data_IF_772627974814
#
_entry.id   IF_772627974814
#
_cell.length_a   1.000
_cell.length_b   1.000
_cell.length_c   1.000
_cell.angle_alpha   90.00
_cell.angle_beta   90.00
_cell.angle_gamma   90.00
#
_symmetry.space_group_name_H-M   'P 1'
#
loop_
_entity.id
_entity.type
_entity.pdbx_description
1 polymer ?
#
# COMPACT_ATOMS: atom_id res chain seq x y z
N UNK A 1 11.60 -12.41 4.25
CA UNK A 1 10.66 -11.97 5.33
C UNK A 1 8.96 -12.29 4.33
N UNK A 2 8.20 -12.44 4.53
CA UNK A 2 7.05 -12.55 3.84
C UNK A 2 5.85 -11.14 4.18
N UNK A 3 6.19 -10.67 3.12
CA UNK A 3 6.03 -9.21 3.22
C UNK A 3 4.14 -8.88 2.18
N UNK A 4 2.96 -7.93 3.05
CA UNK A 4 1.72 -7.73 2.74
C UNK A 4 2.41 -5.76 2.16
N UNK A 5 1.62 -5.68 1.23
CA UNK A 5 1.83 -4.21 0.33
C UNK A 5 0.51 -3.39 1.04
N UNK A 6 0.67 -2.83 1.29
CA UNK A 6 -0.59 -1.50 1.18
C UNK A 6 -0.77 -0.48 -0.50
N UNK A 7 -1.69 -0.98 -0.93
CA UNK A 7 -1.67 -0.79 -2.27
C UNK A 7 -2.46 -0.23 -2.60
N UNK A 8 -2.89 1.11 -3.39
CA UNK A 8 -3.99 1.90 -3.64
C UNK A 8 -3.86 1.85 -5.83
N UNK A 9 -2.99 1.14 -6.46
CA UNK A 9 -2.61 1.03 -7.79
C UNK A 9 -1.79 2.34 -8.50
N UNK A 10 -1.81 2.86 -7.51
CA UNK A 10 -0.60 3.81 -8.40
C UNK A 10 0.62 3.71 -8.29
N UNK A 11 1.51 4.71 -9.21
CA UNK A 11 2.84 4.60 -9.49
C UNK A 11 3.29 4.30 -8.16
N UNK A 12 3.27 4.69 -7.03
CA UNK A 12 4.17 4.52 -5.80
C UNK A 12 4.20 3.01 -4.85
N UNK A 13 3.00 2.60 -5.11
CA UNK A 13 2.54 1.59 -4.50
C UNK A 13 3.37 0.51 -5.39
N UNK A 14 2.77 0.69 -6.43
CA UNK A 14 3.76 -0.49 -7.50
C UNK A 14 5.13 -0.42 -7.67
N UNK A 15 5.36 0.74 -7.65
CA UNK A 15 7.22 0.67 -7.14
C UNK A 15 7.55 0.01 -5.83
N UNK A 16 6.84 0.49 -4.57
CA UNK A 16 7.33 0.21 -3.23
C UNK A 16 6.87 -1.48 -3.59
N UNK A 17 6.22 -2.34 -3.50
CA UNK A 17 6.10 -3.53 -4.21
C UNK A 17 6.61 -4.14 -5.19
N UNK A 18 7.48 -3.44 -6.21
CA UNK A 18 8.56 -3.77 -7.01
C UNK A 18 10.06 -3.64 -6.44
N UNK A 19 9.56 -2.79 -5.64
CA UNK A 19 11.89 -2.79 -4.89
C UNK A 19 11.08 -3.88 -3.57
N UNK A 20 10.44 -3.72 -3.21
CA UNK A 20 10.24 -5.26 -1.82
C UNK A 20 10.37 -6.61 -2.73
N UNK A 21 9.28 -6.94 -3.77
CA UNK A 21 10.13 -7.99 -4.03
C UNK A 21 11.58 -8.40 -4.82
N UNK A 22 11.84 -7.78 -5.02
CA UNK A 22 13.51 -7.49 -5.06
C UNK A 22 14.44 -8.42 -3.77
N UNK A 23 13.92 -7.80 -2.78
CA UNK A 23 14.46 -8.16 -1.30
C UNK A 23 13.93 -9.61 -0.42
N UNK A 24 12.40 -9.79 -0.89
CA UNK A 24 11.78 -9.85 0.05
C UNK A 24 10.43 -10.87 -0.64
N UNK A 25 9.76 -11.85 0.17
CA UNK A 25 8.48 -12.57 -0.81
C UNK A 25 7.14 -11.91 -0.34
N UNK A 26 6.68 -10.98 -1.77
CA UNK A 26 5.90 -10.17 -1.63
C UNK A 26 4.46 -11.34 -1.75
N UNK A 27 3.68 -11.27 -0.51
CA UNK A 27 2.61 -12.62 -0.55
C UNK A 27 1.14 -12.07 -1.20
N UNK A 28 1.15 -10.65 -0.40
CA UNK A 28 -0.21 -10.15 -0.62
C UNK A 28 -0.51 -8.50 -0.70
N UNK A 29 -1.52 -8.44 -1.70
CA UNK A 29 -1.49 -6.85 -1.52
C UNK A 29 -2.87 -6.51 -0.89
N UNK A 30 -2.78 -5.40 0.12
CA UNK A 30 -4.00 -4.67 0.90
C UNK A 30 -4.29 -3.64 0.34
N UNK A 31 -5.62 -3.47 0.32
CA UNK A 31 -6.17 -2.78 -0.03
C UNK A 31 -7.76 -1.96 0.80
N UNK A 32 -7.67 -1.04 1.15
CA UNK A 32 -8.81 -0.19 1.93
C UNK A 32 -9.39 0.71 1.08
N UNK A 33 -11.10 0.22 0.89
CA UNK A 33 -11.77 1.14 0.10
C UNK A 33 -12.84 2.17 0.79
N UNK A 34 -12.37 3.35 1.00
CA UNK A 34 -13.14 3.76 2.06
C UNK A 34 -14.81 4.68 0.94
N UNK A 35 -15.87 4.31 1.96
CA UNK A 35 -16.98 4.78 1.63
C UNK A 35 -16.89 6.55 1.43
N UNK A 36 -16.55 6.80 1.51
CA UNK A 36 -15.54 8.51 2.00
C UNK A 36 -14.70 8.79 0.54
N UNK A 37 -15.61 9.28 -0.96
CA UNK A 37 -15.02 9.65 -2.22
C UNK A 37 -13.48 11.08 -1.54
N UNK A 38 -13.66 11.74 -0.92
CA UNK A 38 -12.54 12.39 -0.25
C UNK A 38 -11.67 12.33 0.94
N UNK A 39 -11.70 11.04 1.53
CA UNK A 39 -10.72 10.74 2.19
C UNK A 39 -9.67 11.50 1.98
N UNK A 40 -8.48 11.90 3.29
CA UNK A 40 -7.38 12.46 3.02
C UNK A 40 -6.29 11.57 3.19
N UNK A 41 -6.72 10.36 3.56
CA UNK A 41 -5.40 9.14 4.26
C UNK A 41 -5.73 7.92 2.89
N UNK A 42 -6.65 7.69 2.00
CA UNK A 42 -6.62 6.80 1.01
C UNK A 42 -6.72 7.46 -0.33
N UNK A 43 -6.12 6.71 -1.19
CA UNK A 43 -6.07 7.32 -2.56
C UNK A 43 -7.37 6.69 -3.05
N UNK A 44 -8.49 7.64 -3.66
CA UNK A 44 -9.96 6.75 -3.80
C UNK A 44 -10.00 6.40 -5.47
N UNK A 45 -9.33 7.50 -6.36
CA UNK A 45 -9.45 7.44 -7.63
C UNK A 45 -8.80 5.40 -8.42
N UNK A 46 -9.40 5.13 -8.88
CA UNK A 46 -9.81 3.89 -9.84
C UNK A 46 -9.41 2.63 -8.43
N UNK A 47 -9.45 3.05 -7.41
CA UNK A 47 -9.17 1.89 -6.25
C UNK A 47 -10.29 0.71 -7.16
N UNK A 48 -10.94 0.01 -7.34
CA UNK A 48 -11.46 -0.49 -7.93
C UNK A 48 -10.69 -1.27 -9.22
N UNK A 49 -10.16 -0.59 -9.60
CA UNK A 49 -9.19 -1.69 -10.88
C UNK A 49 -7.73 -1.98 -9.93
N UNK A 50 -7.42 -1.84 -9.08
CA UNK A 50 -6.41 -2.68 -8.01
C UNK A 50 -6.56 -3.92 -7.83
N UNK A 51 -8.20 -5.06 -8.18
CA UNK A 51 -8.44 -5.65 -7.88
C UNK A 51 -8.14 -6.42 -9.70
N UNK A 52 -8.06 -5.62 -10.51
CA UNK A 52 -7.29 -6.13 -12.23
C UNK A 52 -6.04 -5.93 -11.97
N UNK A 53 -5.43 -5.50 -11.14
CA UNK A 53 -3.93 -5.22 -10.97
C UNK A 53 -3.59 -6.25 -10.24
N UNK A 54 -3.96 -6.47 -9.36
CA UNK A 54 -3.44 -8.42 -8.21
C UNK A 54 -4.01 -9.45 -9.25
N UNK A 55 -5.21 -9.12 -9.88
CA UNK A 55 -5.16 -10.72 -10.68
C UNK A 55 -4.11 -10.73 -12.07
N UNK A 56 -3.73 -9.59 -12.37
CA UNK A 56 -2.51 -9.41 -13.38
C UNK A 56 -1.32 -9.87 -12.85
N UNK A 57 -1.08 -9.38 -11.68
CA UNK A 57 0.41 -9.62 -10.78
C UNK A 57 0.47 -10.88 -10.33
N UNK A 58 -0.48 -11.86 -10.44
CA UNK A 58 -0.80 -13.07 -9.84
C UNK A 58 -0.64 -13.25 -8.24
N UNK A 59 -1.17 -11.87 -8.02
CA UNK A 59 -1.07 -11.85 -6.23
C UNK A 59 -2.66 -11.94 -5.50
N UNK A 60 -2.97 -12.72 -3.99
CA UNK A 60 -4.40 -12.88 -3.51
C UNK A 60 -4.13 -10.93 -3.18
N UNK A 61 -5.44 -10.80 -3.08
CA UNK A 61 -5.71 -9.28 -2.61
C UNK A 61 -6.89 -9.08 -0.95
N UNK A 62 -6.50 -8.61 0.20
CA UNK A 62 -7.22 -8.27 0.87
C UNK A 62 -7.37 -6.96 0.80
N UNK A 63 -8.78 -6.98 0.74
CA UNK A 63 -9.88 -6.11 1.23
C UNK A 63 -11.12 -5.61 1.88
N UNK A 64 -10.64 -4.52 2.44
CA UNK A 64 -11.42 -4.12 3.58
C UNK A 64 -12.19 -2.66 3.07
N UNK A 65 -13.84 -2.93 3.38
CA UNK A 65 -14.39 -1.32 3.08
C UNK A 65 -14.43 -1.01 4.08
N UNK A 66 -14.17 0.65 4.48
CA UNK A 66 -13.90 1.69 5.22
C UNK A 66 -14.89 2.57 5.57
N UNK A 67 -15.95 3.12 6.51
CA UNK A 67 -17.06 3.59 6.48
C UNK A 67 -16.48 5.12 6.45
N UNK A 68 -14.88 5.26 6.50
CA UNK A 68 -14.15 6.78 5.92
C UNK A 68 -14.62 7.60 7.22
N UNK A 69 -15.03 7.28 8.38
CA UNK A 69 -15.00 8.42 9.83
C UNK A 69 -14.01 9.05 9.95
N UNK A 70 -13.48 9.86 10.20
CA UNK A 70 -11.82 11.13 10.08
C UNK A 70 -11.57 10.04 11.60
N UNK A 71 -11.21 9.63 12.02
CA UNK A 71 -10.59 8.97 13.14
C UNK A 71 -10.64 7.60 13.01
N UNK A 72 -11.94 6.92 12.47
CA UNK A 72 -11.66 5.45 12.33
C UNK A 72 -10.69 4.89 11.23
N UNK A 73 -10.43 5.21 10.14
CA UNK A 73 -9.54 5.09 9.22
C UNK A 73 -8.43 4.32 9.53
N UNK A 74 -7.64 4.24 11.17
CA UNK A 74 -6.40 3.53 11.49
C UNK A 74 -6.94 2.32 11.48
N UNK A 75 -8.57 2.14 12.46
CA UNK A 75 -9.30 0.76 12.93
C UNK A 75 -9.11 -0.19 11.47
N UNK A 76 -9.97 0.39 10.54
CA UNK A 76 -9.74 -0.14 9.42
C UNK A 76 -8.66 -0.31 8.66
N UNK A 77 -7.65 0.52 8.63
CA UNK A 77 -6.13 -0.31 8.47
C UNK A 77 -5.39 -0.89 9.25
N UNK A 78 -6.09 -1.13 10.20
CA UNK A 78 -5.03 -2.14 11.47
C UNK A 78 -5.90 -3.12 11.08
N UNK A 79 -7.19 -3.69 10.59
CA UNK A 79 -7.94 -4.61 10.67
C UNK A 79 -7.82 -5.56 9.20
N UNK A 80 -7.37 -4.45 8.31
CA UNK A 80 -6.67 -5.25 6.92
C UNK A 80 -5.65 -5.71 6.93
N UNK A 81 -4.70 -4.98 7.60
CA UNK A 81 -3.33 -5.08 7.87
C UNK A 81 -3.39 -7.23 9.17
N UNK A 82 -4.11 -6.93 9.85
CA UNK A 82 -4.79 -8.05 10.71
C UNK A 82 -5.07 -9.03 9.92
N UNK A 83 -6.61 -8.92 9.15
CA UNK A 83 -6.44 -9.89 8.00
C UNK A 83 -5.59 -10.57 7.19
N UNK A 84 -4.34 -9.22 6.57
CA UNK A 84 -3.37 -10.08 5.87
C UNK A 84 -2.39 -10.91 6.66
N UNK A 85 -2.03 -10.24 7.62
CA UNK A 85 -1.61 -11.43 8.73
C UNK A 85 -2.17 -13.00 9.11
N UNK A 86 -2.95 -12.96 9.25
CA UNK A 86 -4.18 -13.86 9.52
C UNK A 86 -4.14 -15.00 8.22
N UNK A 87 -4.23 -14.68 6.90
CA UNK A 87 -4.74 -15.04 5.86
C UNK A 87 -3.61 -15.48 4.90
N UNK A 88 -2.13 -14.78 5.38
CA UNK A 88 -1.14 -14.97 4.16
C UNK A 88 0.13 -15.28 4.52
N UNK A 89 0.37 -15.44 6.42
CA UNK A 89 1.31 -15.05 7.34
C UNK A 89 2.17 -14.05 6.97
N UNK A 90 1.84 -12.75 6.73
CA UNK A 90 2.61 -11.62 7.10
C UNK A 90 3.13 -11.21 7.95
N UNK A 91 4.70 -11.33 7.96
CA UNK A 91 5.80 -10.42 8.86
C UNK A 91 5.79 -8.95 8.81
N UNK A 92 5.77 -8.39 7.44
CA UNK A 92 5.36 -6.57 7.57
C UNK A 92 5.00 -6.50 6.27
N UNK A 93 4.36 -5.12 6.93
CA UNK A 93 3.69 -3.81 5.33
C UNK A 93 4.70 -3.46 5.16
N UNK A 94 4.82 -3.34 3.60
CA UNK A 94 5.13 -2.43 2.71
C UNK A 94 4.60 -1.37 2.36
N UNK A 95 4.81 -0.01 2.34
CA UNK A 95 4.06 1.08 1.95
C UNK A 95 4.36 2.02 0.85
N UNK A 96 3.90 2.75 -0.05
CA UNK A 96 4.46 3.43 -0.70
C UNK A 96 4.49 4.98 -0.49
N UNK A 97 4.56 5.17 1.11
CA UNK A 97 4.86 6.67 1.17
C UNK A 97 6.22 7.50 1.10
N UNK A 98 5.90 8.39 0.22
CA UNK A 98 7.40 8.88 0.00
C UNK A 98 7.72 10.22 0.97
N UNK A 99 6.55 11.19 1.22
CA UNK A 99 6.86 12.71 1.89
C UNK A 99 5.82 12.49 3.02
N UNK A 100 4.91 12.16 3.06
CA UNK A 100 3.70 11.55 4.32
C UNK A 100 4.34 11.66 4.93
N UNK A 101 4.62 12.55 6.35
CA UNK A 101 5.12 12.12 7.66
C UNK A 101 3.72 11.42 8.43
N UNK A 102 2.38 12.24 7.85
CA UNK A 102 1.01 11.36 8.97
C UNK A 102 0.95 10.08 8.20
N UNK A 103 0.78 9.80 7.25
CA UNK A 103 0.47 8.60 6.67
C UNK A 103 1.90 7.68 7.29
N UNK A 104 3.06 7.84 6.92
CA UNK A 104 4.06 6.85 7.53
C UNK A 104 3.94 6.78 9.24
N UNK A 105 3.89 7.74 10.34
CA UNK A 105 3.80 7.41 11.20
C UNK A 105 2.46 6.49 11.88
N UNK A 106 1.32 7.15 11.03
CA UNK A 106 0.22 6.06 11.10
C UNK A 106 0.23 4.31 11.02
N UNK A 107 0.72 4.11 9.29
CA UNK A 107 1.07 3.06 9.32
C UNK A 107 2.10 2.05 10.25
N UNK A 108 3.18 2.68 10.48
CA UNK A 108 4.29 2.54 11.24
C UNK A 108 3.83 1.82 12.75
N UNK A 109 2.74 2.97 13.74
CA UNK A 109 1.97 2.73 15.06
C UNK A 109 1.18 1.72 14.80
N UNK A 110 0.82 1.52 13.58
CA UNK A 110 -0.30 0.48 13.49
C UNK A 110 0.09 -1.40 13.31
N UNK A 111 1.52 -1.24 12.65
CA UNK A 111 2.66 -2.38 12.13
C UNK A 111 3.14 -2.68 13.68
N UNK A 112 3.39 -1.71 14.82
CA UNK A 112 4.12 -2.01 15.44
C UNK A 112 3.23 -2.56 16.82
N UNK A 113 1.78 -1.70 16.55
CA UNK A 113 0.24 -2.83 17.29
C UNK A 113 0.20 -3.86 17.13
N UNK A 114 0.43 -4.91 15.96
CA UNK A 114 0.25 -5.96 15.61
C UNK A 114 1.61 -6.66 15.60
N UNK A 115 2.76 -6.32 16.15
CA UNK A 115 3.87 -6.82 16.09
C UNK A 115 4.53 -7.48 14.77
N UNK A 116 4.36 -6.61 13.81
CA UNK A 116 4.52 -6.41 12.38
C UNK A 116 6.06 -5.47 12.19
N UNK A 117 6.86 -5.38 11.01
CA UNK A 117 7.73 -4.55 10.58
C UNK A 117 7.07 -3.60 9.34
N UNK A 118 7.82 -2.82 9.82
CA UNK A 118 6.88 -1.48 8.51
C UNK A 118 8.09 -0.94 7.79
N UNK A 119 8.11 -1.18 6.27
CA UNK A 119 9.07 -1.14 5.03
C UNK A 119 8.52 0.38 4.58
N UNK A 120 9.39 1.27 4.45
CA UNK A 120 8.85 1.93 3.61
C UNK A 120 10.27 2.65 2.24
N UNK A 121 10.38 1.89 1.02
CA UNK A 121 10.95 1.72 0.70
C UNK A 121 11.37 3.23 -0.22
N UNK A 122 10.33 3.88 -0.28
CA UNK A 122 10.30 5.35 -1.25
C UNK A 122 10.28 6.41 -0.38
N UNK A 123 10.72 6.29 1.62
CA UNK A 123 10.41 7.58 2.25
C UNK A 123 12.13 8.55 2.13
N UNK A 124 10.95 9.90 2.00
CA UNK A 124 12.26 10.66 1.91
C UNK A 124 13.31 10.94 0.33
N UNK A 125 12.69 10.00 -0.81
CA UNK A 125 13.40 9.69 -2.19
C UNK A 125 12.53 11.21 -2.34
N UNK A 126 13.67 11.78 -3.38
CA UNK A 126 13.40 12.28 -4.31
C UNK A 126 12.58 12.17 -5.67
N UNK A 127 11.35 13.18 -5.47
CA UNK A 127 10.33 12.74 -6.30
C UNK A 127 10.55 12.67 -7.60
N UNK A 128 11.55 14.23 -8.09
CA UNK A 128 11.97 13.48 -9.64
C UNK A 128 12.89 12.40 -10.08
N UNK A 129 13.72 11.70 -8.75
CA UNK A 129 14.26 10.29 -9.53
C UNK A 129 13.38 9.40 -9.55
N UNK A 130 12.53 9.27 -8.80
CA UNK A 130 11.52 8.19 -8.49
C UNK A 130 10.86 8.10 -9.70
N UNK A 131 10.47 9.74 -10.23
CA UNK A 131 9.43 9.87 -11.69
C UNK A 131 10.69 8.87 -12.69
N UNK A 132 11.77 9.32 -12.81
CA UNK A 132 12.92 8.96 -13.92
C UNK A 132 13.05 7.40 -13.91
N UNK A 133 13.55 6.87 -12.46
CA UNK A 133 13.08 5.37 -12.13
C UNK A 133 12.38 4.62 -12.92
N UNK A 134 11.17 5.48 -12.63
CA UNK A 134 9.74 4.67 -13.13
C UNK A 134 9.87 4.37 -14.80
N UNK A 135 10.47 5.98 -15.94
CA UNK A 135 10.73 5.75 -17.12
C UNK A 135 11.64 4.75 -17.49
N UNK A 136 12.88 4.75 -16.89
CA UNK A 136 14.19 4.08 -17.41
C UNK A 136 13.88 2.65 -17.25
N UNK A 137 12.91 1.96 -16.30
CA UNK A 137 12.74 0.59 -15.78
C UNK A 137 11.44 0.07 -16.72
N UNK A 138 10.56 1.43 -17.26
CA UNK A 138 9.89 1.04 -18.43
C UNK A 138 8.36 0.89 -17.82
N UNK A 139 7.96 1.17 -16.81
CA UNK A 139 6.76 1.75 -16.14
C UNK A 139 5.73 2.01 -16.97
N UNK A 140 4.85 1.52 -17.26
CA UNK A 140 3.72 2.22 -17.65
C UNK A 140 2.87 2.95 -16.85
N UNK A 141 2.77 3.90 -16.77
CA UNK A 141 2.13 5.28 -15.76
C UNK A 141 1.18 5.82 -16.44
N UNK A 142 -0.18 6.23 -16.07
CA UNK A 142 -1.13 6.78 -16.60
C UNK A 142 -1.60 8.06 -15.81
N UNK A 143 -1.57 9.05 -15.92
CA UNK A 143 -2.58 10.21 -14.80
C UNK A 143 -3.44 9.96 -15.08
N UNK A 144 -4.37 9.69 -14.34
CA UNK A 144 -6.26 9.44 -14.17
C UNK A 144 -6.45 10.46 -12.89
N UNK A 145 -7.50 10.68 -12.98
CA UNK A 145 -8.34 11.81 -11.99
C UNK A 145 -10.05 11.41 -12.20
#
# INVERSE_FOLDING_TARGET
MRLGVLFSGGKDSCLAMHRAAACDDVVCLVTVFPENRESFFFHTPNLHLTRLQAQAIGLPQVVVDSPGRQEEEIADLSAAIAQASEEHGVEGIVTGAVGSVYQATRVQRTCEELGLWCFNPLWQLDQVQLLWELVREGHQVIVSG
#
